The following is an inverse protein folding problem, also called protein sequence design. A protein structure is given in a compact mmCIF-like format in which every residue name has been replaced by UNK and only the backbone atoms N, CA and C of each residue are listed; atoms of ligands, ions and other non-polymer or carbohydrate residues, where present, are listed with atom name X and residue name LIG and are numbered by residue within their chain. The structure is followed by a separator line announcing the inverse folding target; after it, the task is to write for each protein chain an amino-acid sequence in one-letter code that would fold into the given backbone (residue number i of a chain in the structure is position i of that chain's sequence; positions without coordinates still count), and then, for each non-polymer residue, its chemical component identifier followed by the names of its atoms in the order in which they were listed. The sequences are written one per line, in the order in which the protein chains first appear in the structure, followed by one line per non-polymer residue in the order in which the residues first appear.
data_IF_546383106216
#
_entry.id   IF_546383106216
#
_cell.length_a   1.000
_cell.length_b   1.000
_cell.length_c   1.000
_cell.angle_alpha   90.00
_cell.angle_beta   90.00
_cell.angle_gamma   90.00
#
_symmetry.space_group_name_H-M   'P 1'
#
loop_
_entity.id
_entity.type
_entity.pdbx_description
1 polymer ?
#
# COMPACT_ATOMS: atom_id res chain seq x y z
N UNK A 1 2.71 -10.03 15.38
CA UNK A 1 4.91 -9.90 14.52
C UNK A 1 4.80 -8.13 15.01
N UNK A 2 6.54 -8.28 15.60
CA UNK A 2 7.07 -7.28 15.64
C UNK A 2 6.87 -6.36 13.95
N UNK A 3 6.85 -5.35 14.27
CA UNK A 3 6.79 -4.62 12.93
C UNK A 3 8.50 -3.99 12.81
N UNK A 4 8.71 -4.10 11.48
CA UNK A 4 10.48 -4.06 10.67
C UNK A 4 10.55 -2.33 10.88
N UNK A 5 9.55 -2.27 11.10
CA UNK A 5 10.26 -0.36 10.81
C UNK A 5 10.03 0.32 12.09
N UNK A 6 9.00 0.36 13.39
CA UNK A 6 8.85 0.62 14.60
C UNK A 6 9.75 -0.07 15.59
N UNK A 7 9.72 -1.08 15.34
CA UNK A 7 10.13 -2.64 16.59
C UNK A 7 9.04 -2.45 17.29
N UNK A 8 7.46 -1.75 17.13
CA UNK A 8 6.57 -1.88 18.09
C UNK A 8 5.89 -3.58 17.64
N UNK A 9 4.69 -4.42 18.36
CA UNK A 9 4.23 -5.42 18.58
C UNK A 9 2.97 -5.25 17.99
N UNK A 10 2.93 -4.31 17.06
CA UNK A 10 1.14 -3.81 16.97
C UNK A 10 1.15 -4.34 15.09
N UNK A 11 1.79 -5.25 14.43
CA UNK A 11 1.70 -5.69 13.37
C UNK A 11 0.24 -6.81 13.31
N UNK A 12 -0.68 -6.43 12.36
CA UNK A 12 -1.82 -7.20 12.23
C UNK A 12 -2.19 -7.21 10.75
N UNK A 13 -2.48 -8.95 10.76
CA UNK A 13 -3.20 -9.12 9.41
C UNK A 13 -4.65 -8.33 8.97
N UNK A 14 -4.78 -7.55 7.72
CA UNK A 14 -6.23 -7.17 7.60
C UNK A 14 -5.97 -7.18 6.25
N UNK A 15 -7.04 -6.68 6.03
CA UNK A 15 -7.37 -6.09 4.47
C UNK A 15 -8.01 -4.95 4.30
N UNK A 16 -7.73 -3.77 3.48
CA UNK A 16 -8.06 -2.20 3.43
C UNK A 16 -7.91 -1.71 2.06
N UNK A 17 -8.46 -0.94 2.05
CA UNK A 17 -7.93 0.13 0.89
C UNK A 17 -7.10 1.21 1.19
N UNK A 18 -6.28 1.70 0.54
CA UNK A 18 -4.67 2.30 0.50
C UNK A 18 -5.27 3.39 -0.08
N UNK A 19 -4.53 4.61 -0.04
CA UNK A 19 -4.90 5.76 -0.66
C UNK A 19 -3.35 5.50 -1.39
N UNK A 20 -3.40 6.28 -2.64
CA UNK A 20 -1.88 6.15 -3.16
C UNK A 20 -2.37 7.73 -4.00
N UNK A 21 -1.20 8.76 -3.41
CA UNK A 21 -0.76 9.95 -4.11
C UNK A 21 -0.27 9.88 -5.50
N UNK A 22 0.33 10.52 -6.41
CA UNK A 22 1.14 10.56 -7.59
C UNK A 22 1.32 12.25 -8.31
N UNK A 23 2.00 12.78 -8.06
CA UNK A 23 2.13 14.28 -8.97
C UNK A 23 1.09 14.97 -8.53
N UNK A 24 0.38 15.15 -7.15
CA UNK A 24 -0.99 15.72 -6.79
C UNK A 24 -2.13 15.35 -7.02
N UNK A 25 -2.06 13.94 -7.90
CA UNK A 25 -3.15 13.40 -8.20
C UNK A 25 -3.41 12.29 -7.39
N UNK A 26 -4.69 11.54 -6.94
CA UNK A 26 -4.99 10.68 -5.46
C UNK A 26 -5.98 9.35 -6.21
N UNK A 27 -5.65 8.50 -5.75
CA UNK A 27 -6.44 7.07 -6.50
C UNK A 27 -6.28 6.12 -4.73
N UNK A 28 -7.06 5.17 -4.65
CA UNK A 28 -7.59 4.39 -4.03
C UNK A 28 -7.05 2.91 -4.64
N UNK A 29 -6.15 2.01 -4.21
CA UNK A 29 -5.86 0.81 -4.17
C UNK A 29 -6.65 -0.04 -3.30
N UNK A 30 -8.22 -0.54 -4.22
CA UNK A 30 -9.02 -1.55 -3.13
C UNK A 30 -8.17 -2.71 -3.04
N UNK A 31 -8.83 -3.47 -1.37
CA UNK A 31 -8.57 -4.54 -0.79
C UNK A 31 -6.81 -4.80 -1.10
N UNK A 32 -6.33 -4.02 -0.48
CA UNK A 32 -5.11 -4.54 -0.33
C UNK A 32 -4.57 -5.59 0.90
N UNK A 33 -4.31 -6.59 0.73
CA UNK A 33 -3.91 -7.75 2.19
C UNK A 33 -2.65 -7.57 2.51
N UNK A 34 -2.45 -7.64 3.96
CA UNK A 34 -1.27 -7.68 4.27
C UNK A 34 -1.16 -7.44 6.05
N UNK A 35 0.10 -7.40 6.38
CA UNK A 35 0.04 -7.07 7.68
C UNK A 35 0.08 -5.89 8.50
N UNK A 36 -0.85 -4.42 8.97
CA UNK A 36 -0.41 -2.87 8.79
C UNK A 36 -0.17 -3.31 10.41
N UNK A 37 0.92 -2.18 10.80
CA UNK A 37 1.26 -1.57 11.61
C UNK A 37 -0.13 -0.65 12.52
N UNK A 38 -0.62 -0.88 13.46
CA UNK A 38 -1.14 0.00 14.32
C UNK A 38 -0.39 1.51 14.78
N UNK A 39 0.83 0.99 15.16
CA UNK A 39 1.35 2.04 15.65
C UNK A 39 2.37 2.94 14.65
N UNK A 40 2.58 2.59 13.42
CA UNK A 40 3.10 3.40 12.56
C UNK A 40 2.75 3.85 11.28
N UNK A 41 1.47 3.25 10.70
CA UNK A 41 1.20 2.92 9.32
C UNK A 41 2.05 1.73 8.70
N UNK A 42 3.04 1.12 8.90
CA UNK A 42 3.73 0.58 7.97
C UNK A 42 2.65 -0.76 7.72
N UNK A 43 3.28 -1.29 6.61
CA UNK A 43 2.07 -2.61 5.47
C UNK A 43 3.06 -3.21 4.80
N UNK A 44 3.40 -4.66 5.27
CA UNK A 44 4.42 -5.93 5.17
C UNK A 44 2.94 -6.55 4.01
N UNK A 45 3.31 -6.90 2.81
CA UNK A 45 2.83 -7.50 1.86
C UNK A 45 3.33 -9.18 1.20
N UNK A 46 2.81 -10.22 0.90
CA UNK A 46 3.08 -10.72 0.36
C UNK A 46 3.59 -10.75 -1.46
N UNK A 47 4.29 -11.60 -1.71
CA UNK A 47 5.64 -11.31 -3.17
C UNK A 47 4.56 -10.92 -4.28
N UNK A 48 2.79 -11.93 -3.92
CA UNK A 48 2.02 -11.81 -5.01
C UNK A 48 1.02 -10.76 -4.67
N UNK A 49 0.77 -10.04 -3.30
CA UNK A 49 0.18 -8.92 -3.39
C UNK A 49 0.74 -7.43 -3.83
N UNK A 50 2.15 -7.44 -3.40
CA UNK A 50 3.28 -6.81 -3.63
C UNK A 50 3.42 -6.53 -5.17
N UNK A 51 2.97 -7.20 -5.79
CA UNK A 51 2.78 -7.51 -7.25
C UNK A 51 1.63 -6.47 -8.06
N UNK A 52 0.57 -6.88 -6.91
CA UNK A 52 -1.23 -6.59 -7.60
C UNK A 52 -1.10 -5.34 -7.04
N UNK A 53 -0.77 -4.80 -6.07
CA UNK A 53 -0.46 -3.59 -5.90
C UNK A 53 0.09 -2.74 -6.60
N UNK A 54 1.64 -2.85 -6.79
CA UNK A 54 2.92 -2.51 -7.78
C UNK A 54 2.04 -2.38 -8.84
N UNK A 55 0.89 -3.44 -9.60
CA UNK A 55 1.04 -2.81 -10.87
C UNK A 55 -0.42 -2.16 -11.09
N UNK A 56 -0.83 -1.89 -10.13
CA UNK A 56 -1.96 -1.03 -9.83
C UNK A 56 -1.35 0.55 -9.76
N UNK A 57 -0.71 0.64 -8.97
CA UNK A 57 0.09 2.20 -8.68
C UNK A 57 0.89 2.33 -9.90
N UNK A 58 1.50 1.73 -10.63
CA UNK A 58 1.78 1.57 -12.16
C UNK A 58 1.20 1.90 -13.51
N UNK A 59 0.02 1.58 -13.71
CA UNK A 59 -1.13 1.75 -13.95
C UNK A 59 -1.85 3.22 -14.01
N UNK A 60 -1.37 3.60 -12.53
CA UNK A 60 -2.39 5.20 -12.76
C UNK A 60 -1.30 5.77 -12.73
N UNK A 61 -0.15 5.78 -12.18
CA UNK A 61 0.97 6.69 -12.86
C UNK A 61 1.19 6.82 -13.71
N UNK A 62 1.08 5.95 -15.18
CA UNK A 62 0.59 5.83 -16.40
C UNK A 62 0.04 6.51 -16.98
N UNK A 63 -1.65 6.84 -16.45
CA UNK A 63 -2.59 7.11 -16.59
C UNK A 63 -2.60 9.09 -16.29
N UNK A 64 -2.00 9.25 -15.04
CA UNK A 64 -1.18 10.64 -14.49
C UNK A 64 -0.73 10.93 -15.76
N UNK A 65 0.80 10.59 -16.04
CA UNK A 65 1.35 11.35 -17.00
C UNK A 65 0.88 11.15 -18.02
N UNK A 66 -0.05 10.62 -18.69
CA UNK A 66 -0.59 10.86 -19.83
C UNK A 66 -1.71 12.29 -20.34
N UNK A 67 -1.68 12.77 -18.70
CA UNK A 67 -3.33 14.07 -18.93
C UNK A 67 -1.91 15.38 -18.51
N UNK A 68 -0.65 14.87 -18.11
CA UNK A 68 0.14 16.18 -17.98
C UNK A 68 0.90 16.95 -19.26
#
# INVERSE_FOLDING_TARGET
MICPFCDQPAMKHAVRDIPFEYKGESTVIPHVEGDFCDGCGEMVMADAESLRVGTAMRAFQVQVDARA
#
